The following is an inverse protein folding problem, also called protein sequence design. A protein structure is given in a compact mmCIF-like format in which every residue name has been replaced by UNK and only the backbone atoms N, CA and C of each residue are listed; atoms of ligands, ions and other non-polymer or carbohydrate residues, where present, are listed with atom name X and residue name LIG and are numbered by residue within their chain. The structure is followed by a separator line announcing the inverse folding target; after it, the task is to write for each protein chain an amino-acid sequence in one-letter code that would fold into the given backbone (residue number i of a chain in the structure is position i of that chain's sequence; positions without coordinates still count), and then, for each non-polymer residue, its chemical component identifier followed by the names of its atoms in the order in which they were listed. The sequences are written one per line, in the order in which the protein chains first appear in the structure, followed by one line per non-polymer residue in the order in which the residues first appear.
data_IF_153745104097
#
_entry.id   IF_153745104097
#
_cell.length_a   1.000
_cell.length_b   1.000
_cell.length_c   1.000
_cell.angle_alpha   90.00
_cell.angle_beta   90.00
_cell.angle_gamma   90.00
#
_symmetry.space_group_name_H-M   'P 1'
#
loop_
_entity.id
_entity.type
_entity.pdbx_description
1 polymer ?
#
# COMPACT_ATOMS: atom_id res chain seq x y z
N UNK A 1 -8.33 23.34 -33.68
CA UNK A 1 -7.47 24.25 -33.56
C UNK A 1 -8.02 25.24 -32.36
N UNK A 2 -6.78 25.75 -32.06
CA UNK A 2 -6.76 26.77 -30.55
C UNK A 2 -6.16 28.70 -31.35
N UNK A 3 -6.95 29.49 -30.81
CA UNK A 3 -6.42 30.65 -30.91
C UNK A 3 -5.05 31.27 -29.80
N UNK A 4 -4.24 31.24 -30.24
CA UNK A 4 -2.91 31.56 -29.33
C UNK A 4 -3.47 32.49 -28.09
N UNK A 5 -2.59 32.52 -27.10
CA UNK A 5 -2.75 33.77 -26.47
C UNK A 5 -1.88 34.62 -26.89
N UNK A 6 -1.66 35.62 -25.52
CA UNK A 6 -0.32 36.68 -25.88
C UNK A 6 0.57 36.71 -26.05
N UNK A 7 1.13 35.41 -25.47
CA UNK A 7 2.56 34.66 -25.75
C UNK A 7 2.55 33.60 -26.56
N UNK A 8 1.44 33.38 -27.30
CA UNK A 8 1.71 32.09 -28.51
C UNK A 8 1.77 31.01 -27.83
N UNK A 9 0.95 30.77 -26.82
CA UNK A 9 0.96 29.24 -26.66
C UNK A 9 -0.54 29.21 -26.17
N UNK A 10 -0.50 28.09 -26.18
CA UNK A 10 -2.14 27.35 -26.18
C UNK A 10 -3.14 27.51 -25.03
N UNK A 11 -2.51 28.10 -23.91
CA UNK A 11 -3.03 28.06 -22.41
C UNK A 11 -4.07 29.00 -22.40
N UNK A 12 -5.26 28.71 -22.20
CA UNK A 12 -6.36 29.80 -21.69
C UNK A 12 -5.73 30.61 -20.21
N UNK A 13 -5.48 31.78 -20.49
CA UNK A 13 -4.74 32.37 -19.61
C UNK A 13 -5.67 32.99 -18.20
N UNK A 14 -6.97 33.04 -19.04
CA UNK A 14 -7.89 33.57 -18.20
C UNK A 14 -8.63 32.42 -17.45
N UNK A 15 -8.91 31.65 -17.83
CA UNK A 15 -9.18 30.25 -16.98
C UNK A 15 -8.43 29.69 -15.70
N UNK A 16 -7.19 30.12 -16.51
CA UNK A 16 -6.15 29.84 -15.51
C UNK A 16 -6.29 30.56 -14.34
N UNK A 17 -6.15 31.87 -14.39
CA UNK A 17 -6.33 33.02 -13.56
C UNK A 17 -8.26 32.94 -12.62
N UNK A 18 -8.68 32.60 -13.33
CA UNK A 18 -9.94 32.20 -13.02
C UNK A 18 -10.34 31.01 -11.95
N UNK A 19 -9.50 30.14 -12.01
CA UNK A 19 -9.38 28.97 -11.14
C UNK A 19 -8.23 29.23 -10.29
N UNK A 20 -7.48 29.45 -10.30
CA UNK A 20 -6.14 30.36 -9.22
C UNK A 20 -7.21 30.90 -8.26
N UNK A 21 -8.34 31.90 -8.43
CA UNK A 21 -8.69 32.49 -7.93
C UNK A 21 -9.98 32.18 -6.72
N UNK A 22 -10.78 31.34 -7.85
CA UNK A 22 -11.54 30.60 -7.26
C UNK A 22 -11.12 29.78 -6.35
N UNK A 23 -10.13 28.95 -6.29
CA UNK A 23 -9.54 27.92 -5.22
C UNK A 23 -9.08 28.53 -3.68
N UNK A 24 -8.52 29.99 -4.09
CA UNK A 24 -8.07 31.14 -3.02
C UNK A 24 -9.14 31.02 -2.20
N UNK A 25 -10.28 31.90 -2.89
CA UNK A 25 -11.44 32.18 -2.11
C UNK A 25 -12.23 31.05 -1.82
N UNK A 26 -12.36 30.26 -2.31
CA UNK A 26 -13.14 28.86 -1.67
C UNK A 26 -11.79 27.87 -0.09
N UNK A 27 -11.00 28.12 -0.54
CA UNK A 27 -10.42 27.84 0.37
C UNK A 27 -10.30 28.50 1.83
N UNK A 28 -10.18 30.22 1.38
CA UNK A 28 -10.67 30.94 2.72
C UNK A 28 -11.82 30.94 3.36
N UNK A 29 -13.19 30.30 2.48
CA UNK A 29 -14.38 30.55 3.03
C UNK A 29 -14.94 29.36 3.45
N UNK A 30 -13.90 28.11 2.82
CA UNK A 30 -14.61 26.82 3.21
C UNK A 30 -13.76 25.43 3.63
N UNK A 31 -12.50 26.04 4.62
CA UNK A 31 -11.36 25.36 5.41
C UNK A 31 -11.16 24.23 4.93
N UNK A 32 -12.84 23.36 5.64
CA UNK A 32 -12.48 22.12 5.76
C UNK A 32 -13.16 21.52 4.58
N UNK A 33 -13.39 21.68 3.08
CA UNK A 33 -14.00 21.46 2.44
C UNK A 33 -12.56 20.73 1.43
N UNK A 34 -13.13 19.93 0.75
CA UNK A 34 -11.43 20.18 -0.73
C UNK A 34 -12.76 20.14 -2.38
N UNK A 35 -11.44 20.59 -2.87
CA UNK A 35 -11.65 20.78 -4.76
C UNK A 35 -10.29 19.90 -5.23
N UNK A 36 -11.10 18.75 -5.94
CA UNK A 36 -10.03 17.85 -6.41
C UNK A 36 -10.48 18.28 -7.93
N UNK A 37 -9.71 18.45 -8.79
CA UNK A 37 -9.07 18.78 -10.20
C UNK A 37 -9.93 16.88 -11.05
N UNK A 38 -10.59 17.06 -11.67
CA UNK A 38 -10.64 16.13 -12.65
C UNK A 38 -9.93 16.97 -14.00
N UNK A 39 -8.59 16.08 -14.32
CA UNK A 39 -7.99 16.54 -15.37
C UNK A 39 -6.94 16.06 -15.71
N UNK A 40 -6.98 15.23 -17.10
CA UNK A 40 -6.21 14.18 -17.72
C UNK A 40 -4.92 14.88 -18.09
N UNK A 41 -4.29 15.82 -18.47
CA UNK A 41 -3.34 16.32 -18.89
C UNK A 41 -1.80 16.29 -18.51
N UNK A 42 -0.97 16.29 -19.12
CA UNK A 42 0.30 16.22 -18.50
C UNK A 42 0.47 18.11 -17.63
N UNK A 43 -0.76 18.77 -17.40
CA UNK A 43 -0.34 19.80 -17.10
C UNK A 43 -0.18 20.20 -15.63
N UNK A 44 1.58 21.12 -15.28
CA UNK A 44 1.79 21.12 -14.46
C UNK A 44 1.21 21.83 -13.25
N UNK A 45 1.89 21.53 -11.64
CA UNK A 45 1.25 21.94 -10.40
C UNK A 45 -0.31 22.29 -10.37
N UNK A 46 -1.10 21.38 -11.00
CA UNK A 46 -2.48 21.61 -10.67
C UNK A 46 -3.04 21.10 -9.02
N UNK A 47 -2.08 20.43 -8.40
CA UNK A 47 -2.38 20.54 -7.09
C UNK A 47 -1.06 21.23 -5.94
N UNK A 48 -0.32 22.41 -6.76
CA UNK A 48 0.95 23.24 -6.48
C UNK A 48 0.10 23.85 -5.78
N UNK A 49 1.13 25.00 -4.46
CA UNK A 49 0.80 25.94 -3.82
C UNK A 49 0.57 27.33 -4.84
N UNK A 50 -0.65 28.27 -4.70
CA UNK A 50 -0.50 29.55 -5.83
C UNK A 50 0.33 30.33 -5.62
N UNK A 51 0.94 30.38 -3.96
CA UNK A 51 2.86 31.53 -4.31
C UNK A 51 3.56 30.70 -5.08
N UNK A 52 3.32 29.92 -5.35
CA UNK A 52 4.78 28.86 -6.39
C UNK A 52 4.22 28.28 -7.92
N UNK A 53 3.12 29.34 -8.20
CA UNK A 53 2.14 29.47 -9.28
C UNK A 53 1.59 27.74 -9.90
N UNK A 54 0.78 27.13 -8.65
CA UNK A 54 0.33 26.71 -9.16
C UNK A 54 -1.08 26.67 -9.30
N UNK A 55 -1.98 26.10 -9.69
CA UNK A 55 -3.83 26.14 -9.15
C UNK A 55 -4.23 26.15 -8.38
N UNK A 56 -3.54 25.55 -7.59
CA UNK A 56 -3.92 25.26 -5.80
C UNK A 56 -5.48 24.68 -5.64
N UNK A 57 -5.94 23.29 -6.30
CA UNK A 57 -6.30 22.33 -6.00
C UNK A 57 -5.81 21.37 -4.97
N UNK A 58 -6.71 20.39 -4.08
CA UNK A 58 -6.27 20.06 -3.15
C UNK A 58 -5.30 18.71 -3.60
N UNK A 59 -6.55 17.95 -4.64
CA UNK A 59 -6.19 16.29 -5.14
C UNK A 59 -6.28 16.83 -6.82
N UNK A 60 -5.55 16.09 -7.37
CA UNK A 60 -5.65 15.76 -8.83
C UNK A 60 -6.47 14.29 -9.31
N UNK A 61 -7.39 13.92 -9.97
CA UNK A 61 -7.54 12.78 -10.41
C UNK A 61 -6.17 11.82 -11.34
N UNK A 62 -5.86 10.62 -10.44
CA UNK A 62 -4.98 10.27 -11.32
C UNK A 62 -5.31 9.46 -12.85
N UNK A 63 -5.56 9.73 -13.97
CA UNK A 63 -6.65 8.83 -14.88
C UNK A 63 -4.97 8.16 -15.69
N UNK A 64 -4.21 8.78 -15.58
CA UNK A 64 -3.16 8.12 -16.62
C UNK A 64 -2.99 5.89 -16.17
N UNK A 65 -2.75 6.53 -14.30
CA UNK A 65 -2.67 5.34 -14.04
C UNK A 65 -4.01 4.34 -13.85
N UNK A 66 -5.40 4.92 -14.00
CA UNK A 66 -6.48 4.75 -13.90
C UNK A 66 -6.86 3.52 -15.30
N UNK A 67 -6.31 4.44 -16.81
CA UNK A 67 -6.44 3.85 -17.87
C UNK A 67 -5.65 2.41 -17.86
N UNK A 68 -4.10 2.58 -17.61
CA UNK A 68 -3.20 1.80 -17.37
C UNK A 68 -3.60 0.59 -16.43
N UNK A 69 -4.11 0.53 -15.42
CA UNK A 69 -4.49 -0.19 -13.99
C UNK A 69 -5.40 -1.45 -14.78
N UNK A 70 -6.89 -0.44 -15.43
CA UNK A 70 -8.11 -1.19 -15.98
C UNK A 70 -7.50 -2.05 -17.47
N UNK A 71 -6.78 -1.45 -17.79
CA UNK A 71 -6.62 -2.09 -19.48
C UNK A 71 -5.56 -3.56 -18.92
N UNK A 72 -4.65 -3.34 -17.73
CA UNK A 72 -4.03 -4.31 -17.25
C UNK A 72 -4.77 -5.57 -16.97
N UNK A 73 -5.76 -4.88 -16.01
CA UNK A 73 -6.50 -6.04 -15.10
C UNK A 73 -7.55 -6.59 -16.27
N UNK A 74 -7.58 -6.32 -17.09
CA UNK A 74 -9.12 -6.60 -18.51
C UNK A 74 -8.07 -7.58 -18.98
N UNK A 75 -6.58 -7.50 -19.07
CA UNK A 75 -5.75 -9.19 -19.43
C UNK A 75 -6.16 -10.29 -18.69
N UNK A 76 -6.42 -11.69 -19.61
CA UNK A 76 -6.31 -12.58 -18.81
C UNK A 76 -4.65 -12.43 -18.45
N UNK A 77 -4.08 -13.12 -17.25
CA UNK A 77 -3.16 -13.61 -16.01
C UNK A 77 -2.34 -14.08 -17.02
N UNK A 78 -2.52 -14.53 -17.90
CA UNK A 78 -1.21 -15.37 -18.64
C UNK A 78 -0.60 -14.55 -19.66
N UNK A 79 -1.47 -13.40 -19.95
CA UNK A 79 -0.76 -12.21 -21.01
C UNK A 79 -0.31 -11.11 -20.32
N UNK A 80 -0.51 -11.26 -18.61
CA UNK A 80 -0.43 -9.98 -18.29
C UNK A 80 1.19 -9.73 -18.01
N UNK A 81 1.92 -10.72 -18.33
CA UNK A 81 3.62 -10.30 -18.27
C UNK A 81 3.61 -9.31 -19.38
N UNK A 82 3.57 -9.72 -20.53
CA UNK A 82 4.00 -8.42 -21.52
C UNK A 82 3.38 -7.02 -21.43
N UNK A 83 2.46 -6.79 -20.29
CA UNK A 83 2.15 -5.47 -20.00
C UNK A 83 2.50 -5.01 -18.36
N UNK A 84 3.40 -5.33 -17.72
CA UNK A 84 3.63 -5.22 -16.37
C UNK A 84 4.09 -3.51 -16.45
N UNK A 85 4.40 -3.02 -17.13
CA UNK A 85 5.20 -1.98 -17.07
C UNK A 85 3.60 -0.63 -16.89
N UNK A 86 2.53 -1.25 -17.42
CA UNK A 86 1.10 -0.70 -16.87
C UNK A 86 1.04 -0.86 -15.26
N UNK A 87 1.17 -1.47 -15.04
CA UNK A 87 1.14 -1.27 -13.10
C UNK A 87 2.42 -0.56 -12.81
N UNK A 88 3.79 -0.70 -13.13
CA UNK A 88 5.26 -0.10 -12.68
C UNK A 88 5.00 1.67 -13.16
N UNK A 89 4.42 1.98 -15.03
CA UNK A 89 4.97 3.23 -14.99
C UNK A 89 4.65 4.36 -13.74
N UNK A 90 3.52 4.14 -13.38
CA UNK A 90 2.75 5.32 -12.64
C UNK A 90 3.44 6.02 -11.40
N UNK A 91 4.69 5.20 -11.14
CA UNK A 91 5.32 5.40 -9.87
C UNK A 91 6.60 6.10 -10.30
N UNK A 92 7.00 6.30 -11.57
CA UNK A 92 7.71 7.91 -12.33
C UNK A 92 7.21 9.26 -11.99
N UNK A 93 5.58 9.22 -11.92
CA UNK A 93 4.98 10.59 -11.90
C UNK A 93 4.38 10.17 -10.55
N UNK A 94 3.97 9.55 -9.85
CA UNK A 94 3.51 9.16 -8.58
C UNK A 94 3.62 10.66 -7.56
N UNK A 95 4.73 11.28 -7.70
CA UNK A 95 5.01 12.11 -6.55
C UNK A 95 4.86 13.56 -7.11
N UNK A 96 4.50 14.15 -8.52
CA UNK A 96 4.29 14.92 -9.33
C UNK A 96 3.09 15.96 -8.72
N UNK A 97 2.23 15.30 -8.16
CA UNK A 97 0.48 16.08 -7.95
C UNK A 97 0.96 15.06 -6.44
N UNK A 98 -0.22 15.75 -6.27
CA UNK A 98 -1.30 15.28 -4.91
C UNK A 98 -2.91 13.85 -5.67
N UNK A 99 -1.94 12.93 -5.52
CA UNK A 99 -2.43 12.25 -6.69
C UNK A 99 -3.91 11.39 -5.88
N UNK A 100 -5.43 11.23 -6.64
CA UNK A 100 -6.30 10.62 -6.42
C UNK A 100 -6.59 9.83 -7.42
N UNK A 101 -6.01 7.88 -6.69
CA UNK A 101 -6.62 6.77 -7.51
C UNK A 101 -7.88 6.93 -7.55
N UNK A 102 -7.97 7.51 -9.06
CA UNK A 102 -9.61 7.47 -9.56
C UNK A 102 -10.24 6.21 -10.04
N UNK A 103 -11.15 5.53 -9.56
CA UNK A 103 -11.99 4.46 -10.16
C UNK A 103 -13.39 5.33 -10.35
N UNK A 104 -14.25 5.82 -11.22
CA UNK A 104 -15.17 6.58 -11.31
C UNK A 104 -16.19 6.07 -11.61
N UNK A 105 -17.52 6.73 -12.10
CA UNK A 105 -18.44 6.54 -13.42
C UNK A 105 -18.22 6.06 -14.41
N UNK A 106 -17.11 7.03 -15.04
CA UNK A 106 -17.00 6.92 -16.21
C UNK A 106 -16.53 5.51 -16.90
N UNK A 107 -15.84 4.78 -16.35
CA UNK A 107 -15.54 3.10 -16.53
C UNK A 107 -16.16 2.59 -16.14
N UNK A 108 -17.97 2.90 -15.70
CA UNK A 108 -18.28 1.89 -15.71
C UNK A 108 -19.73 2.74 -16.24
N UNK A 109 -20.07 3.14 -17.67
CA UNK A 109 -21.49 3.60 -17.99
C UNK A 109 -20.88 3.71 -19.41
N UNK A 110 -21.45 3.55 -20.76
CA UNK A 110 -21.84 3.99 -22.13
C UNK A 110 -21.27 2.94 -22.90
N UNK A 111 -22.16 1.27 -22.20
CA UNK A 111 -21.44 0.65 -22.93
C UNK A 111 -20.01 -0.23 -22.81
N UNK A 112 -19.29 0.36 -21.36
CA UNK A 112 -17.68 -0.08 -21.09
C UNK A 112 -17.80 -1.04 -20.11
N UNK A 113 -18.89 -1.55 -19.62
CA UNK A 113 -19.21 -2.68 -18.64
C UNK A 113 -18.88 -2.19 -16.89
N UNK A 114 -19.45 -3.08 -16.50
CA UNK A 114 -18.73 -3.05 -15.01
C UNK A 114 -17.33 -3.05 -14.71
N UNK A 115 -16.62 -3.06 -13.88
CA UNK A 115 -15.72 -3.58 -12.99
C UNK A 115 -15.18 -5.10 -12.92
N UNK A 116 -16.81 -5.53 -12.19
CA UNK A 116 -16.72 -6.66 -12.42
C UNK A 116 -16.67 -7.63 -13.64
N UNK A 117 -17.51 -7.19 -14.56
CA UNK A 117 -17.68 -7.50 -16.41
C UNK A 117 -16.03 -7.40 -16.66
N UNK A 118 -15.62 -6.55 -16.52
CA UNK A 118 -14.12 -6.18 -16.81
C UNK A 118 -13.27 -7.47 -16.90
N UNK A 119 -13.60 -8.32 -15.51
CA UNK A 119 -12.69 -9.14 -14.77
C UNK A 119 -12.52 -10.32 -15.97
N UNK A 120 -11.07 -10.75 -16.07
CA UNK A 120 -11.09 -11.94 -17.09
C UNK A 120 -11.80 -13.49 -16.06
N UNK A 121 -12.06 -14.23 -16.73
CA UNK A 121 -12.19 -15.64 -16.06
C UNK A 121 -13.82 -15.74 -15.97
N UNK A 122 -14.30 -17.21 -14.81
CA UNK A 122 -15.43 -17.80 -14.52
C UNK A 122 -15.52 -16.40 -13.19
N UNK A 123 -16.41 -16.37 -12.51
CA UNK A 123 -17.17 -15.65 -11.73
C UNK A 123 -16.25 -15.42 -9.81
N UNK A 124 -15.51 -16.54 -10.11
CA UNK A 124 -14.70 -16.90 -9.03
C UNK A 124 -13.69 -16.62 -9.20
N UNK A 125 -12.91 -16.68 -10.09
CA UNK A 125 -11.70 -15.43 -10.99
C UNK A 125 -11.91 -14.44 -10.75
N UNK A 126 -13.06 -13.33 -11.30
CA UNK A 126 -13.45 -12.47 -11.45
C UNK A 126 -13.38 -12.01 -10.40
N UNK A 127 -14.12 -12.22 -9.01
CA UNK A 127 -14.14 -12.01 -7.46
C UNK A 127 -12.74 -11.53 -6.92
N UNK A 128 -11.76 -13.13 -7.08
CA UNK A 128 -10.82 -12.52 -6.79
C UNK A 128 -9.76 -11.90 -7.47
N UNK A 129 -9.72 -11.49 -8.69
CA UNK A 129 -9.00 -10.35 -9.65
C UNK A 129 -9.63 -8.81 -8.81
N UNK A 130 -11.13 -8.76 -8.90
CA UNK A 130 -11.50 -7.50 -7.63
C UNK A 130 -11.13 -7.61 -6.69
N UNK A 131 -10.49 -8.49 -5.74
CA UNK A 131 -9.77 -8.32 -4.42
C UNK A 131 -8.78 -8.11 -4.69
N UNK A 132 -8.01 -8.75 -5.76
CA UNK A 132 -6.70 -8.15 -6.00
C UNK A 132 -6.26 -6.66 -6.10
N UNK A 133 -7.10 -6.20 -7.08
CA UNK A 133 -7.18 -5.18 -7.62
C UNK A 133 -7.81 -3.71 -6.64
N UNK A 134 -8.46 -3.77 -5.93
CA UNK A 134 -8.69 -3.05 -4.60
C UNK A 134 -7.85 -3.04 -3.87
N UNK A 135 -7.14 -4.48 -3.23
CA UNK A 135 -6.08 -4.59 -2.45
C UNK A 135 -4.95 -3.70 -3.18
N UNK A 136 -4.38 -3.38 -4.50
CA UNK A 136 -3.57 -2.77 -4.92
C UNK A 136 -3.67 -1.96 -4.83
N UNK A 137 -4.71 -1.22 -5.47
CA UNK A 137 -5.27 0.71 -5.30
C UNK A 137 -4.86 0.98 -3.74
N UNK A 138 -5.27 -0.01 -2.77
CA UNK A 138 -5.51 0.70 -1.40
C UNK A 138 -4.06 0.51 -1.11
N UNK A 139 -3.30 -0.22 -1.54
CA UNK A 139 -1.56 -0.21 -1.10
C UNK A 139 -0.73 0.33 -2.14
N UNK A 140 -1.47 1.23 -2.85
CA UNK A 140 -0.70 2.18 -3.68
C UNK A 140 -0.63 3.48 -3.28
N UNK A 141 0.95 4.41 -3.29
CA UNK A 141 0.90 5.61 -3.44
C UNK A 141 -0.32 6.78 -3.76
N UNK A 142 -0.76 7.57 -2.72
CA UNK A 142 -2.44 8.18 -3.46
C UNK A 142 -3.27 8.06 -2.78
N UNK A 143 -4.13 8.93 -2.75
CA UNK A 143 -5.30 8.75 -2.00
C UNK A 143 -6.09 7.86 -2.80
N UNK A 144 -7.75 7.54 -2.61
CA UNK A 144 -8.35 6.70 -3.35
C UNK A 144 -10.28 7.27 -3.46
N UNK A 145 -10.35 6.38 -4.54
CA UNK A 145 -11.84 7.22 -4.87
C UNK A 145 -12.29 5.07 -5.96
N UNK A 146 -13.37 5.08 -5.18
CA UNK A 146 -14.10 3.95 -5.56
C UNK A 146 -15.61 4.47 -5.77
N UNK A 147 -16.22 3.68 -6.92
CA UNK A 147 -17.48 4.68 -7.45
C UNK A 147 -18.65 3.56 -6.72
N UNK A 148 -19.57 4.11 -6.56
CA UNK A 148 -20.67 3.50 -5.93
C UNK A 148 -21.06 2.11 -6.33
N UNK A 149 -21.34 0.43 -5.45
CA UNK A 149 -21.74 -0.54 -6.17
C UNK A 149 -20.13 -1.57 -6.65
N UNK A 150 -19.51 -0.49 -6.56
CA UNK A 150 -18.07 -1.81 -7.10
C UNK A 150 -17.92 -2.29 -6.09
N UNK A 151 -17.73 -1.83 -4.25
CA UNK A 151 -17.22 -2.22 -3.23
C UNK A 151 -17.83 -4.02 -2.79
N UNK A 152 -19.39 -3.96 -3.90
CA UNK A 152 -19.94 -5.11 -3.44
C UNK A 152 -19.86 -5.86 -5.40
N UNK A 153 -19.36 -5.10 -6.27
CA UNK A 153 -18.87 -6.04 -7.33
C UNK A 153 -20.42 -5.85 -8.34
N UNK A 154 -20.96 -4.74 -7.86
CA UNK A 154 -22.32 -4.63 -9.13
C UNK A 154 -21.67 -5.10 -10.68
N UNK A 155 -22.74 -5.90 -11.42
CA UNK A 155 -22.40 -6.42 -12.34
C UNK A 155 -22.96 -5.40 -13.59
N UNK A 156 -24.53 -4.96 -13.74
CA UNK A 156 -24.30 -4.36 -14.49
C UNK A 156 -23.77 -2.55 -14.73
N UNK A 157 -23.71 -1.87 -15.60
CA UNK A 157 -23.29 -0.68 -15.69
C UNK A 157 -24.06 0.09 -14.70
N UNK A 158 -23.48 0.90 -14.35
CA UNK A 158 -24.02 2.08 -13.35
C UNK A 158 -24.97 2.61 -14.25
N UNK A 159 -26.18 3.60 -13.67
CA UNK A 159 -27.37 4.04 -14.29
C UNK A 159 -28.31 5.22 -13.18
N UNK A 160 -28.15 6.50 -13.29
CA UNK A 160 -28.81 7.38 -12.67
C UNK A 160 -30.12 7.36 -12.68
N UNK A 161 -31.27 6.07 -13.75
CA UNK A 161 -32.14 5.89 -13.65
C UNK A 161 -32.89 4.56 -12.90
N UNK A 162 -31.58 4.21 -12.15
CA UNK A 162 -32.06 3.03 -11.58
C UNK A 162 -31.60 3.07 -10.25
N UNK A 163 -31.82 2.14 -8.70
CA UNK A 163 -31.23 1.52 -8.01
C UNK A 163 -30.06 0.77 -8.23
N UNK A 164 -28.79 0.91 -7.40
CA UNK A 164 -27.93 -0.53 -7.44
C UNK A 164 -28.40 -1.36 -7.43
N UNK A 165 -27.57 -2.89 -7.55
CA UNK A 165 -28.23 -4.01 -7.74
C UNK A 165 -27.65 -4.54 -6.52
N UNK A 166 -28.85 -3.84 -5.06
CA UNK A 166 -27.92 -4.37 -3.74
C UNK A 166 -28.42 -6.03 -3.63
N UNK A 167 -29.64 -6.65 -4.79
CA UNK A 167 -29.81 -8.25 -4.44
C UNK A 167 -28.60 -9.05 -4.83
N UNK A 168 -27.56 -8.41 -5.45
CA UNK A 168 -26.69 -9.60 -5.14
C UNK A 168 -25.64 -9.81 -4.00
N UNK A 169 -25.97 -8.71 -3.04
CA UNK A 169 -25.70 -9.17 -1.38
C UNK A 169 -26.01 -10.41 -0.95
N UNK A 170 -27.16 -11.08 -1.65
CA UNK A 170 -27.83 -12.26 -1.18
C UNK A 170 -27.00 -13.66 -1.51
N UNK A 171 -26.11 -12.96 -3.06
CA UNK A 171 -25.03 -14.16 -3.15
C UNK A 171 -23.31 -14.19 -2.66
N UNK A 172 -23.21 -15.35 -2.25
CA UNK A 172 -22.55 -15.51 -1.15
C UNK A 172 -20.71 -14.78 -1.53
N UNK A 173 -20.25 -14.63 -2.95
CA UNK A 173 -19.66 -14.27 -3.72
C UNK A 173 -19.18 -12.78 -3.14
N UNK A 174 -20.65 -11.97 -4.07
CA UNK A 174 -20.79 -10.13 -3.94
C UNK A 174 -20.40 -10.05 -2.42
N UNK A 175 -21.35 -10.54 -1.52
CA UNK A 175 -21.19 -10.29 0.11
C UNK A 175 -20.12 -10.54 0.66
N UNK A 176 -19.11 -11.23 0.11
CA UNK A 176 -17.64 -11.82 1.01
C UNK A 176 -17.09 -11.01 0.02
N UNK A 177 -16.94 -10.02 -1.11
CA UNK A 177 -16.63 -8.97 -2.01
C UNK A 177 -16.94 -7.64 -0.64
N UNK A 178 -17.67 -7.57 -0.61
CA UNK A 178 -18.38 -6.01 0.12
C UNK A 178 -17.88 -6.59 1.71
N UNK A 179 -17.82 -7.79 2.16
CA UNK A 179 -16.91 -7.92 4.06
C UNK A 179 -15.43 -7.60 3.26
N UNK A 180 -14.82 -8.36 2.72
CA UNK A 180 -13.47 -7.58 2.33
C UNK A 180 -12.97 -6.33 1.59
N UNK A 181 -14.03 -6.02 1.52
CA UNK A 181 -13.82 -4.13 1.43
C UNK A 181 -13.88 -3.37 2.45
N UNK A 182 -14.84 -3.95 2.85
CA UNK A 182 -14.52 -3.58 5.02
C UNK A 182 -13.85 -3.49 5.64
N UNK A 183 -13.37 -5.03 5.73
CA UNK A 183 -11.83 -5.19 6.30
C UNK A 183 -10.78 -4.74 5.62
N UNK A 184 -10.68 -4.46 4.28
CA UNK A 184 -9.55 -3.99 3.57
C UNK A 184 -9.36 -2.35 4.10
N UNK A 185 -10.94 -1.15 3.89
CA UNK A 185 -11.07 -0.06 4.89
C UNK A 185 -10.06 0.31 6.20
N UNK A 186 -10.62 -0.81 6.60
CA UNK A 186 -10.26 -1.14 8.40
C UNK A 186 -8.64 -0.99 8.18
N UNK A 187 -8.15 -1.81 7.00
CA UNK A 187 -6.49 -2.69 7.07
C UNK A 187 -6.25 -1.03 6.47
N UNK A 188 -6.53 -0.02 5.90
CA UNK A 188 -6.08 1.13 5.74
C UNK A 188 -6.11 2.14 6.82
N UNK A 189 -7.33 2.86 7.37
CA UNK A 189 -7.45 3.26 8.63
C UNK A 189 -6.06 2.89 9.46
N UNK A 190 -5.98 1.48 9.76
CA UNK A 190 -5.36 0.91 10.97
C UNK A 190 -3.94 1.05 10.80
N UNK A 191 -3.33 1.20 9.65
CA UNK A 191 -1.65 1.22 9.05
C UNK A 191 -1.28 2.55 8.66
N UNK A 192 -0.75 3.78 9.66
CA UNK A 192 -0.24 4.83 9.15
C UNK A 192 0.32 4.78 7.63
N UNK A 193 1.04 3.48 7.34
CA UNK A 193 2.21 3.58 6.38
C UNK A 193 1.18 3.40 4.98
N UNK A 194 -0.04 3.84 5.36
CA UNK A 194 -0.84 2.95 3.94
C UNK A 194 -1.40 4.76 3.83
N UNK A 195 -1.36 5.62 4.16
CA UNK A 195 -1.54 6.68 3.97
C UNK A 195 -1.04 8.11 4.43
N UNK A 196 0.45 7.96 5.27
CA UNK A 196 0.89 9.16 6.08
C UNK A 196 1.96 9.98 4.97
N UNK A 197 2.59 8.75 4.15
CA UNK A 197 3.06 9.28 3.32
C UNK A 197 2.96 9.00 1.54
N UNK A 198 1.37 9.37 1.54
CA UNK A 198 1.59 9.21 -0.01
C UNK A 198 1.68 9.94 -0.65
N UNK A 199 2.29 11.64 -0.89
CA UNK A 199 3.01 12.58 -1.95
C UNK A 199 4.25 12.46 -1.69
N UNK A 200 4.80 11.40 -0.72
CA UNK A 200 6.45 11.37 -0.72
C UNK A 200 6.82 10.08 -0.87
N UNK A 201 7.89 10.04 -2.01
CA UNK A 201 9.22 8.86 -2.06
C UNK A 201 9.27 8.04 -0.67
N UNK A 202 9.40 8.83 0.19
CA UNK A 202 9.65 7.96 1.65
C UNK A 202 8.99 7.32 2.12
N UNK A 203 7.05 7.02 1.45
CA UNK A 203 6.62 6.31 2.23
C UNK A 203 6.62 4.85 1.29
N UNK A 204 7.38 4.70 0.30
CA UNK A 204 7.52 4.07 -0.94
C UNK A 204 8.64 3.05 -1.08
N UNK A 205 9.05 1.98 -0.83
CA UNK A 205 9.96 1.09 -2.00
C UNK A 205 9.95 -0.06 -2.59
N UNK A 206 10.11 -0.54 -3.53
CA UNK A 206 10.50 -1.51 -4.33
C UNK A 206 10.71 -2.39 -3.98
N UNK A 207 10.85 -3.65 -3.46
CA UNK A 207 11.66 -4.70 -3.30
C UNK A 207 11.83 -5.71 -4.67
N UNK A 208 10.37 -6.03 -5.48
CA UNK A 208 10.52 -6.40 -6.76
C UNK A 208 9.46 -6.19 -7.47
N UNK A 209 10.22 -5.43 -8.38
CA UNK A 209 9.06 -4.67 -9.12
C UNK A 209 9.74 -5.66 -10.78
N UNK A 210 10.42 -6.39 -11.47
CA UNK A 210 10.95 -6.64 -12.27
C UNK A 210 10.69 -8.66 -12.42
N UNK A 211 9.38 -9.03 -11.61
CA UNK A 211 9.01 -10.35 -12.11
C UNK A 211 7.96 -10.25 -12.80
N UNK A 212 8.13 -10.09 -14.17
CA UNK A 212 7.28 -9.92 -15.04
C UNK A 212 6.49 -10.77 -15.67
N UNK A 213 7.81 -11.99 -15.57
CA UNK A 213 7.52 -13.36 -15.84
C UNK A 213 6.49 -14.13 -15.07
N UNK A 214 6.52 -13.51 -13.84
CA UNK A 214 5.49 -14.39 -12.87
C UNK A 214 4.39 -14.05 -12.19
N UNK A 215 4.32 -12.16 -13.12
CA UNK A 215 3.05 -10.97 -12.82
C UNK A 215 3.66 -10.47 -11.09
N UNK A 216 4.79 -10.33 -10.95
CA UNK A 216 4.42 -10.26 -8.96
C UNK A 216 4.97 -8.70 -9.21
N UNK A 217 4.32 -8.20 -8.15
CA UNK A 217 5.20 -6.81 -7.54
C UNK A 217 5.19 -7.14 -5.88
N UNK A 218 6.27 -6.83 -5.50
CA UNK A 218 6.45 -6.62 -4.22
C UNK A 218 7.10 -5.04 -3.87
N UNK A 219 6.46 -4.83 -3.02
CA UNK A 219 6.93 -3.33 -2.48
C UNK A 219 6.63 -3.26 -0.91
N UNK A 220 7.02 -2.20 -0.37
CA UNK A 220 7.16 -1.59 0.96
C UNK A 220 6.15 -0.23 1.18
N UNK A 221 5.20 -0.29 2.07
CA UNK A 221 5.14 0.70 2.40
C UNK A 221 5.54 1.39 3.77
N UNK A 222 5.84 2.44 4.30
CA UNK A 222 6.76 3.03 4.95
C UNK A 222 6.22 4.69 5.84
N UNK A 223 6.46 4.82 7.16
CA UNK A 223 6.24 5.83 7.80
C UNK A 223 7.67 6.43 8.31
N UNK A 224 7.90 7.16 9.07
CA UNK A 224 9.25 7.65 10.00
C UNK A 224 9.92 6.34 10.89
N UNK A 225 8.66 5.74 11.31
CA UNK A 225 8.96 4.68 12.24
C UNK A 225 8.46 3.16 11.52
N UNK A 226 9.85 2.25 11.68
CA UNK A 226 10.58 1.26 11.17
C UNK A 226 9.60 0.82 12.15
N UNK A 227 8.77 0.42 12.80
CA UNK A 227 7.93 -0.32 12.96
C UNK A 227 6.37 -0.54 12.33
N UNK A 228 6.27 0.55 11.50
CA UNK A 228 4.97 0.45 10.96
C UNK A 228 5.39 0.45 9.53
N UNK A 229 6.45 -0.44 9.03
CA UNK A 229 6.96 -0.95 7.81
C UNK A 229 6.14 -2.12 7.54
N UNK A 230 5.20 -2.29 6.19
CA UNK A 230 4.23 -2.92 5.69
C UNK A 230 5.18 -3.58 4.68
N UNK A 231 5.37 -4.99 4.04
CA UNK A 231 5.93 -5.43 3.05
C UNK A 231 4.42 -6.24 2.12
N UNK A 232 4.13 -5.38 1.36
CA UNK A 232 3.18 -5.84 0.44
C UNK A 232 3.46 -6.83 -0.77
N UNK A 233 2.70 -8.16 -1.25
CA UNK A 233 3.21 -8.50 -2.22
C UNK A 233 1.90 -8.58 -2.74
N UNK A 234 2.02 -8.79 -4.20
CA UNK A 234 1.10 -8.90 -5.38
C UNK A 234 1.30 -9.82 -5.90
N UNK A 235 0.13 -10.74 -6.20
CA UNK A 235 0.38 -11.74 -6.91
C UNK A 235 -0.56 -11.47 -8.19
N UNK A 236 -0.49 -10.89 -9.46
CA UNK A 236 -1.49 -10.91 -10.98
C UNK A 236 -1.89 -12.19 -11.72
N UNK A 237 -1.06 -13.15 -11.64
CA UNK A 237 -0.88 -14.46 -11.93
C UNK A 237 -1.88 -15.72 -11.48
N UNK A 238 -2.44 -16.18 -12.48
CA UNK A 238 -3.24 -17.75 -11.64
C UNK A 238 -2.25 -18.64 -10.86
N UNK A 239 -0.84 -18.43 -10.58
CA UNK A 239 0.22 -19.81 -10.40
C UNK A 239 -0.17 -19.31 -8.77
N UNK A 240 -0.37 -20.56 -7.44
CA UNK A 240 0.23 -20.24 -6.48
C UNK A 240 1.21 -20.62 -6.55
N UNK A 241 2.81 -19.83 -5.48
CA UNK A 241 3.69 -20.13 -4.81
C UNK A 241 3.66 -20.87 -3.44
N UNK A 242 4.21 -21.51 -3.46
CA UNK A 242 4.05 -22.06 -1.71
C UNK A 242 5.45 -21.68 -0.68
N UNK A 243 6.77 -21.31 -1.49
CA UNK A 243 7.92 -21.89 -1.10
C UNK A 243 8.70 -20.06 -1.59
N UNK A 244 8.18 -19.11 -1.97
CA UNK A 244 8.44 -17.86 -2.32
C UNK A 244 9.33 -17.24 -1.36
N UNK A 245 10.94 -16.60 -2.20
CA UNK A 245 11.78 -16.14 -1.22
C UNK A 245 11.36 -14.46 -1.36
N UNK A 246 11.54 -13.91 -0.41
CA UNK A 246 11.50 -12.24 -0.80
C UNK A 246 12.77 -11.44 0.25
N UNK A 247 13.02 -10.81 -0.47
CA UNK A 247 14.22 -9.92 0.24
C UNK A 247 13.74 -8.75 1.37
N UNK A 248 13.95 -8.42 2.57
CA UNK A 248 13.46 -8.18 3.50
C UNK A 248 14.83 -6.83 4.04
N UNK A 249 13.84 -5.61 4.64
CA UNK A 249 15.10 -4.75 4.79
C UNK A 249 15.85 -4.68 5.89
N UNK A 250 14.57 -5.62 7.04
CA UNK A 250 15.09 -5.41 8.45
C UNK A 250 15.32 -6.92 8.56
N UNK A 251 15.92 -7.24 9.87
CA UNK A 251 16.06 -8.45 10.24
C UNK A 251 15.24 -8.31 11.56
N UNK A 252 14.17 -9.32 11.61
CA UNK A 252 13.00 -9.65 12.69
C UNK A 252 11.94 -10.32 12.12
N UNK A 253 10.43 -10.23 12.55
CA UNK A 253 9.50 -11.06 12.60
C UNK A 253 8.93 -10.10 11.56
N UNK A 254 8.00 -11.22 10.24
CA UNK A 254 7.01 -10.81 9.30
C UNK A 254 5.74 -11.37 10.00
N UNK A 255 4.99 -11.29 9.84
CA UNK A 255 3.25 -11.22 10.37
C UNK A 255 2.46 -11.14 9.05
N UNK A 256 2.01 -11.77 8.52
CA UNK A 256 1.06 -11.94 7.85
C UNK A 256 -0.87 -11.15 8.33
N UNK A 257 -1.06 -9.95 8.39
CA UNK A 257 -1.85 -8.94 8.71
C UNK A 257 -3.43 -9.16 7.73
N UNK A 258 -3.24 -9.33 6.81
CA UNK A 258 -4.35 -9.22 5.86
C UNK A 258 -3.40 -10.16 4.36
N UNK A 259 -4.68 -10.97 4.07
CA UNK A 259 -4.49 -11.72 2.80
C UNK A 259 -6.22 -11.77 2.01
N UNK A 260 -6.23 -11.37 0.76
CA UNK A 260 -6.83 -11.26 -0.14
C UNK A 260 -7.81 -12.74 -0.86
N UNK A 261 -6.54 -13.56 -0.83
CA UNK A 261 -7.19 -14.69 -0.62
C UNK A 261 -7.60 -15.86 1.01
N UNK A 262 -8.07 -15.05 1.60
CA UNK A 262 -8.56 -15.71 2.94
C UNK A 262 -9.93 -16.07 2.04
N UNK A 263 -10.49 -17.64 3.29
CA UNK A 263 -11.52 -18.05 2.83
C UNK A 263 -12.68 -17.64 3.52
N UNK A 264 -12.20 -16.05 4.70
CA UNK A 264 -13.31 -15.43 5.12
C UNK A 264 -13.84 -14.27 3.76
N UNK A 265 -13.25 -14.40 3.03
CA UNK A 265 -13.84 -13.12 1.50
C UNK A 265 -13.70 -13.93 0.56
N UNK A 266 -14.12 -15.44 0.70
CA UNK A 266 -14.41 -16.08 -0.68
C UNK A 266 -12.93 -16.47 -1.23
N UNK A 267 -11.52 -16.82 -0.71
CA UNK A 267 -10.74 -16.71 -1.29
C UNK A 267 -10.75 -18.45 -1.30
N UNK A 268 -9.40 -18.96 -1.64
CA UNK A 268 -8.92 -20.57 -1.17
C UNK A 268 -8.53 -20.81 0.08
N UNK A 269 -7.43 -20.00 0.29
CA UNK A 269 -7.43 -19.81 1.82
C UNK A 269 -5.77 -20.59 1.91
N UNK A 270 -4.79 -19.70 0.75
CA UNK A 270 -3.79 -19.82 0.67
C UNK A 270 -3.04 -18.56 1.41
N UNK A 271 -2.70 -19.01 2.37
CA UNK A 271 -2.32 -17.90 3.79
C UNK A 271 -0.88 -18.34 4.80
N UNK A 272 -0.28 -17.46 4.88
CA UNK A 272 0.82 -17.62 5.83
C UNK A 272 0.42 -17.53 8.05
N UNK A 273 -0.21 -18.45 8.20
CA UNK A 273 -0.75 -18.10 9.54
C UNK A 273 0.30 -18.02 10.87
N UNK A 274 1.53 -18.50 10.21
CA UNK A 274 2.83 -18.62 11.29
C UNK A 274 3.40 -17.36 11.04
N UNK A 275 3.84 -16.59 11.85
CA UNK A 275 4.81 -15.47 11.98
C UNK A 275 6.38 -16.05 11.19
N UNK A 276 6.86 -15.36 10.12
CA UNK A 276 8.07 -15.77 9.39
C UNK A 276 8.80 -14.68 9.81
N UNK A 277 10.21 -15.86 10.52
CA UNK A 277 11.50 -14.91 10.89
C UNK A 277 12.62 -14.55 9.68
N UNK A 278 12.98 -13.55 9.44
CA UNK A 278 13.78 -12.89 8.53
C UNK A 278 15.21 -13.87 8.76
N UNK A 279 15.77 -14.76 7.54
CA UNK A 279 17.19 -15.25 7.90
C UNK A 279 17.89 -14.37 7.07
N UNK A 280 19.41 -14.47 7.45
CA UNK A 280 20.95 -14.15 6.71
C UNK A 280 21.05 -14.65 5.28
N UNK A 281 19.91 -14.71 4.44
CA UNK A 281 19.98 -15.12 2.72
C UNK A 281 19.51 -13.95 1.94
N UNK A 282 20.72 -13.68 0.92
CA UNK A 282 20.61 -12.93 0.26
C UNK A 282 19.68 -12.75 -1.14
N UNK A 283 18.33 -11.55 -1.07
CA UNK A 283 17.46 -11.86 -2.22
C UNK A 283 17.04 -10.44 -2.53
N UNK A 284 16.64 -10.15 -3.67
CA UNK A 284 16.29 -8.91 -4.05
C UNK A 284 17.02 -7.42 -3.31
N UNK A 285 18.57 -7.81 -3.61
CA UNK A 285 19.37 -7.22 -3.14
C UNK A 285 19.34 -6.26 -1.59
N UNK A 286 18.68 -7.65 -0.74
CA UNK A 286 18.44 -7.27 0.39
C UNK A 286 19.78 -8.31 1.28
N UNK A 287 20.01 -8.00 1.98
CA UNK A 287 20.98 -9.12 2.68
C UNK A 287 20.24 -10.07 3.63
N UNK A 288 19.00 -9.77 3.95
CA UNK A 288 17.59 -10.77 4.72
C UNK A 288 16.64 -11.05 3.84
N UNK A 289 16.18 -12.22 3.85
CA UNK A 289 15.00 -12.83 3.50
C UNK A 289 13.78 -13.84 4.06
N UNK A 290 12.75 -13.59 4.17
CA UNK A 290 11.79 -14.59 4.24
C UNK A 290 11.14 -15.16 3.36
N UNK A 291 10.47 -16.52 3.44
CA UNK A 291 10.15 -17.15 2.57
C UNK A 291 8.39 -17.43 2.39
N UNK A 292 7.42 -17.19 2.23
CA UNK A 292 6.01 -17.19 2.45
C UNK A 292 5.56 -18.05 1.07
N UNK A 293 3.93 -18.09 1.47
CA UNK A 293 3.51 -18.39 0.41
C UNK A 293 2.80 -17.58 -0.35
N UNK A 294 2.27 -17.34 -1.74
CA UNK A 294 1.35 -16.47 -2.34
C UNK A 294 0.40 -16.74 -3.25
N UNK A 295 -0.96 -16.53 -2.66
CA UNK A 295 -1.70 -16.86 -3.51
C UNK A 295 -2.17 -16.52 -4.74
N UNK A 296 -2.66 -17.13 -6.18
CA UNK A 296 -2.88 -16.89 -6.78
C UNK A 296 -3.66 -15.37 -7.25
N UNK A 297 -3.91 -14.60 -8.16
CA UNK A 297 -4.96 -13.85 -8.07
C UNK A 297 -5.22 -12.91 -6.89
N UNK A 298 -4.39 -12.80 -6.03
CA UNK A 298 -4.30 -12.09 -4.76
C UNK A 298 -2.99 -11.38 -3.56
N UNK A 299 -3.34 -10.49 -3.02
CA UNK A 299 -2.58 -9.68 -2.72
C UNK A 299 -2.31 -10.09 -0.67
N UNK A 300 -1.16 -10.12 -0.23
CA UNK A 300 -1.01 -10.34 1.32
C UNK A 300 0.19 -8.95 1.69
N UNK A 301 -0.52 -8.70 3.12
CA UNK A 301 0.62 -7.55 3.58
C UNK A 301 0.72 -8.12 4.78
N UNK A 302 2.15 -8.11 5.14
CA UNK A 302 3.12 -8.36 6.22
C UNK A 302 3.31 -7.26 6.83
N UNK A 303 3.39 -7.32 8.20
CA UNK A 303 3.43 -6.09 9.49
C UNK A 303 5.28 -6.63 9.63
N UNK A 304 6.05 -5.88 10.03
CA UNK A 304 6.92 -5.92 10.53
C UNK A 304 7.18 -5.95 12.22
N UNK A 305 8.02 -6.53 12.56
CA UNK A 305 8.49 -6.38 14.17
C UNK A 305 9.71 -6.78 14.34
N UNK A 306 10.58 -5.70 15.21
CA UNK A 306 11.81 -6.22 15.31
C UNK A 306 11.73 -7.50 16.33
N UNK A 307 12.90 -8.59 16.48
CA UNK A 307 13.51 -9.69 17.39
C UNK A 307 13.20 -9.05 18.59
N UNK A 308 12.83 -9.44 19.68
CA UNK A 308 12.90 -9.52 21.29
C UNK A 308 13.81 -9.38 21.47
N UNK A 309 14.64 -8.13 22.41
CA UNK A 309 15.78 -8.68 22.85
C UNK A 309 15.93 -9.50 23.55
N UNK A 310 17.01 -10.05 23.24
CA UNK A 310 17.66 -11.35 24.25
C UNK A 310 17.78 -10.83 25.49
N UNK A 311 17.16 -11.23 26.59
CA UNK A 311 17.54 -10.43 27.39
C UNK A 311 19.39 -10.96 27.80
N UNK A 312 19.72 -9.84 27.90
CA UNK A 312 21.24 -10.00 28.15
C UNK A 312 21.38 -10.52 29.67
N UNK A 313 21.58 -11.91 29.66
CA UNK A 313 22.05 -12.22 31.04
C UNK A 313 22.73 -11.95 32.01
N UNK A 314 22.05 -11.30 32.77
CA UNK A 314 22.71 -11.06 33.90
C UNK A 314 23.90 -11.55 34.89
N UNK A 315 24.21 -12.69 34.12
CA UNK A 315 24.96 -13.49 34.52
C UNK A 315 26.53 -12.77 34.93
N UNK A 316 27.13 -12.16 34.33
CA UNK A 316 27.77 -11.18 34.84
C UNK A 316 27.84 -9.99 35.78
N UNK A 317 26.70 -9.58 35.92
CA UNK A 317 26.56 -8.43 37.51
C UNK A 317 27.01 -9.51 38.42
N UNK A 318 26.56 -10.84 38.75
CA UNK A 318 26.68 -10.96 39.99
C UNK A 318 27.61 -11.76 40.20
N UNK A 319 28.89 -12.09 39.20
CA UNK A 319 30.58 -12.37 39.36
C UNK A 319 31.00 -11.17 39.79
N UNK A 320 30.68 -9.80 39.67
CA UNK A 320 31.40 -9.30 39.91
C UNK A 320 31.15 -8.71 41.21
N UNK A 321 29.40 -8.49 41.34
CA UNK A 321 29.58 -8.50 43.35
C UNK A 321 29.70 -9.50 44.08
N UNK A 322 30.04 -10.66 43.73
CA UNK A 322 30.26 -11.83 44.50
C UNK A 322 31.96 -11.86 44.54
N UNK A 323 32.71 -10.97 43.70
CA UNK A 323 33.85 -10.90 43.83
C UNK A 323 34.49 -9.81 44.36
N UNK A 324 33.68 -8.88 44.75
CA UNK A 324 34.07 -7.42 45.54
C UNK A 324 33.48 -8.08 46.93
N UNK A 325 32.36 -8.43 47.42
CA UNK A 325 32.29 -8.55 48.64
C UNK A 325 33.38 -9.26 49.07
N UNK A 326 33.71 -10.58 48.79
CA UNK A 326 34.91 -11.56 49.10
C UNK A 326 36.78 -10.77 49.39
N UNK A 327 36.68 -9.98 47.97
CA UNK A 327 37.73 -8.95 48.46
C UNK A 327 37.64 -7.77 50.12
N UNK A 328 36.09 -7.67 49.97
CA UNK A 328 36.27 -6.59 50.86
C UNK A 328 35.90 -7.01 52.83
N UNK A 329 35.90 -8.69 52.94
CA UNK A 329 35.86 -9.59 53.76
C UNK A 329 37.13 -9.90 54.07
N UNK A 330 38.06 -10.28 53.15
CA UNK A 330 39.20 -10.78 53.22
C UNK A 330 40.28 -9.69 53.65
N UNK A 331 39.60 -8.25 53.44
CA UNK A 331 40.58 -7.04 54.04
C UNK A 331 40.48 -6.57 55.21
N UNK A 332 38.62 -6.73 55.51
CA UNK A 332 38.89 -6.44 57.28
C UNK A 332 38.88 -7.82 57.93
N UNK A 333 38.80 -8.94 57.78
CA UNK A 333 40.15 -10.11 58.31
C UNK A 333 41.85 -10.22 58.67
N UNK A 334 42.00 -9.01 57.39
CA UNK A 334 43.55 -8.63 57.80
C UNK A 334 43.80 -7.31 58.71
N UNK A 335 42.73 -6.30 58.64
CA UNK A 335 42.95 -5.66 59.32
C UNK A 335 42.64 -5.79 60.83
N UNK A 336 41.62 -6.54 61.36
CA UNK A 336 41.00 -7.35 62.83
C UNK A 336 42.55 -8.04 63.17
N UNK A 337 43.55 -8.30 62.56
CA UNK A 337 44.37 -9.43 62.80
C UNK A 337 45.96 -8.63 62.94
N UNK A 338 45.50 -7.56 62.43
CA UNK A 338 46.95 -6.71 62.59
C UNK A 338 46.72 -5.66 64.20
N UNK A 339 45.61 -5.42 64.28
CA UNK A 339 45.08 -5.00 65.63
C UNK A 339 45.60 -5.49 67.01
N UNK A 340 45.33 -6.84 66.83
CA UNK A 340 45.26 -7.77 68.09
C UNK A 340 46.93 -8.76 68.26
N UNK A 341 47.95 -8.00 67.14
CA UNK A 341 49.82 -8.16 67.62
C UNK A 341 50.52 -7.40 68.07
N UNK A 342 49.28 -6.14 68.05
CA UNK A 342 50.04 -4.59 69.09
C UNK A 342 49.38 -4.60 70.45
N UNK A 343 48.49 -5.61 70.96
CA UNK A 343 48.25 -5.31 72.66
C UNK A 343 49.08 -6.62 72.91
#
# INVERSE_FOLDING_TARGET
EWVPNIYGGNENLEAIEFLKHLNSVFKKKFPDAMLIAEESTAWPKITGDLEDDGLGFDYKWNMGWMNDFIEYMKNDPVFRGAHHDQLTFSMIYAYSEKFLLSISHDEVVHMKGSLYTKMPGEDQQKLANLRLAYGYQLAHPGKKLLFMGQEFGQIREWSEQRSLDWELLEEDGHRKLQEYMQALLKLYHSCPALYEYDFSSDGFEWINCLEWEKNLLIFLRKTKKREDTLLVVCNFSNVVYDNFMIGVPYPGKYKEIFNSDAAAFGGEGVVNPRVKMSKKAECDERKNSITVKIPALGMSVFSYSRPAEKAKDNKTAKTHQKKTSVKRNLKKELEEKFETEEK
#
